data_IF_418876538726
#
_entry.id   IF_418876538726
#
_cell.length_a   1.000
_cell.length_b   1.000
_cell.length_c   1.000
_cell.angle_alpha   90.00
_cell.angle_beta   90.00
_cell.angle_gamma   90.00
#
_symmetry.space_group_name_H-M   'P 1'
#
loop_
_entity.id
_entity.type
_entity.pdbx_description
1 polymer ?
#
# COMPACT_ATOMS: atom_id res chain seq x y z
N UNK A 1 24.44 -1.97 -41.91
CA UNK A 1 23.14 -3.46 -42.67
C UNK A 1 22.39 -3.98 -41.49
N UNK A 2 21.49 -3.38 -40.51
CA UNK A 2 20.96 -4.51 -39.85
C UNK A 2 19.89 -3.66 -39.69
N UNK A 3 18.83 -3.48 -40.70
CA UNK A 3 17.30 -3.09 -40.61
C UNK A 3 16.44 -4.24 -40.23
N UNK A 4 15.06 -4.01 -39.30
CA UNK A 4 13.74 -4.46 -39.38
C UNK A 4 13.56 -5.83 -38.20
N UNK A 5 13.11 -5.73 -37.31
CA UNK A 5 11.79 -6.62 -37.06
C UNK A 5 10.79 -6.13 -36.54
N UNK A 6 10.25 -5.31 -37.18
CA UNK A 6 8.94 -4.78 -37.36
C UNK A 6 7.82 -6.41 -37.10
N UNK A 7 7.38 -6.72 -36.44
CA UNK A 7 6.40 -7.74 -36.53
C UNK A 7 5.12 -7.46 -36.70
N UNK A 8 4.51 -7.54 -38.02
CA UNK A 8 2.99 -7.01 -38.23
C UNK A 8 1.82 -7.77 -37.61
N UNK A 9 1.08 -7.49 -37.23
CA UNK A 9 -0.35 -7.88 -37.03
C UNK A 9 -1.23 -6.94 -38.08
N UNK A 10 -2.16 -7.65 -38.80
CA UNK A 10 -2.92 -6.76 -39.53
C UNK A 10 -4.66 -6.59 -38.66
N UNK A 11 -5.24 -5.75 -39.54
CA UNK A 11 -6.65 -5.51 -39.19
C UNK A 11 -7.70 -6.37 -38.62
N UNK A 12 -8.77 -5.56 -38.22
CA UNK A 12 -10.27 -5.14 -38.73
C UNK A 12 -10.64 -5.12 -37.34
N UNK A 13 -11.27 -3.63 -37.54
CA UNK A 13 -12.42 -3.45 -35.95
C UNK A 13 -12.42 -1.89 -36.04
N UNK A 14 -13.85 -0.77 -36.73
CA UNK A 14 -13.49 0.81 -36.47
C UNK A 14 -14.10 0.64 -34.96
N UNK A 15 -13.47 0.47 -34.29
CA UNK A 15 -13.46 1.13 -32.93
C UNK A 15 -12.56 2.49 -33.17
N UNK A 16 -13.57 3.53 -32.08
CA UNK A 16 -12.74 4.81 -31.95
C UNK A 16 -11.26 5.06 -31.63
N UNK A 17 -10.46 5.42 -32.71
CA UNK A 17 -9.08 5.71 -32.12
C UNK A 17 -8.97 6.17 -30.51
N UNK A 18 -8.96 5.36 -29.86
CA UNK A 18 -8.09 5.30 -28.79
C UNK A 18 -6.79 5.76 -28.89
N UNK A 19 -6.55 7.17 -28.53
CA UNK A 19 -5.24 7.62 -28.69
C UNK A 19 -4.21 7.21 -27.35
N UNK A 20 -3.21 6.73 -27.42
CA UNK A 20 -2.06 5.65 -26.92
C UNK A 20 -0.68 6.66 -27.69
N UNK A 21 0.14 6.74 -26.72
CA UNK A 21 0.96 7.39 -27.06
C UNK A 21 2.30 6.21 -26.66
N UNK A 22 3.38 5.93 -27.21
CA UNK A 22 4.97 5.46 -27.30
C UNK A 22 6.00 5.96 -27.19
N UNK A 23 6.61 6.43 -26.21
CA UNK A 23 8.37 6.54 -26.55
C UNK A 23 8.95 5.94 -25.91
N UNK A 24 10.32 6.34 -26.38
CA UNK A 24 11.77 6.47 -25.52
C UNK A 24 12.13 7.40 -24.38
N UNK A 25 12.65 6.89 -23.26
CA UNK A 25 12.69 7.75 -22.36
C UNK A 25 14.45 7.31 -22.01
N UNK A 26 15.41 8.86 -22.03
CA UNK A 26 16.77 8.33 -21.64
C UNK A 26 16.69 9.53 -20.03
N UNK A 27 16.78 8.83 -18.65
CA UNK A 27 17.27 9.84 -17.60
C UNK A 27 18.16 9.85 -17.47
N UNK A 28 19.28 10.73 -17.60
CA UNK A 28 20.15 11.07 -16.22
C UNK A 28 20.41 12.12 -15.20
N UNK A 29 20.62 10.91 -14.00
CA UNK A 29 20.89 11.29 -12.86
C UNK A 29 22.41 11.98 -12.08
N UNK A 30 22.05 13.22 -11.85
CA UNK A 30 23.13 13.62 -11.66
C UNK A 30 23.34 14.35 -9.84
N UNK A 31 24.15 13.73 -9.25
CA UNK A 31 24.36 13.94 -7.90
C UNK A 31 25.67 14.88 -7.56
N UNK A 32 24.91 16.31 -6.76
CA UNK A 32 26.17 16.81 -5.77
C UNK A 32 26.15 16.82 -4.39
N UNK A 33 27.05 15.87 -4.13
CA UNK A 33 26.98 15.52 -2.70
C UNK A 33 27.67 16.20 -1.67
N UNK A 34 27.00 16.40 -0.47
CA UNK A 34 27.70 16.98 0.91
C UNK A 34 29.31 16.49 0.95
N UNK A 35 29.55 17.20 1.51
CA UNK A 35 31.17 17.00 1.88
C UNK A 35 31.31 15.85 2.84
N UNK A 36 31.67 15.16 3.08
CA UNK A 36 32.43 13.81 3.76
C UNK A 36 31.48 12.69 4.24
N UNK A 37 29.95 12.74 2.90
CA UNK A 37 29.03 11.73 3.07
C UNK A 37 29.88 10.56 2.20
N UNK A 38 29.42 9.43 2.60
CA UNK A 38 29.65 8.22 2.36
C UNK A 38 28.69 7.63 1.80
N UNK A 39 28.58 7.40 0.34
CA UNK A 39 27.23 6.68 -0.95
C UNK A 39 28.13 5.94 -1.45
N UNK A 40 27.26 4.35 -1.54
CA UNK A 40 27.69 3.62 -2.52
C UNK A 40 27.11 4.02 -4.32
N UNK A 41 26.14 5.40 -4.27
CA UNK A 41 25.74 5.84 -5.48
C UNK A 41 26.47 6.17 -6.05
N UNK A 42 26.55 5.75 -7.79
CA UNK A 42 27.05 6.68 -8.43
C UNK A 42 26.82 8.49 -8.53
N UNK A 43 28.10 9.28 -8.78
CA UNK A 43 27.73 10.41 -8.55
C UNK A 43 26.98 10.83 -10.35
N UNK A 44 26.93 10.28 -11.08
CA UNK A 44 26.31 10.02 -12.53
C UNK A 44 25.34 8.85 -13.37
N UNK A 45 24.46 8.43 -13.33
CA UNK A 45 23.79 7.13 -13.89
C UNK A 45 22.88 7.41 -14.74
N UNK A 46 22.95 7.18 -15.84
CA UNK A 46 21.86 6.96 -16.99
C UNK A 46 20.72 5.41 -16.99
N UNK A 47 19.33 6.21 -16.82
CA UNK A 47 18.16 4.98 -17.01
C UNK A 47 17.81 5.06 -18.95
N UNK A 48 17.45 4.16 -19.33
CA UNK A 48 16.67 4.19 -20.49
C UNK A 48 15.65 3.11 -20.48
N UNK A 49 14.29 3.41 -21.06
CA UNK A 49 12.94 2.87 -20.79
C UNK A 49 12.31 3.10 -21.56
N UNK A 50 11.28 2.27 -22.21
CA UNK A 50 10.01 2.30 -23.15
C UNK A 50 9.12 2.92 -22.20
N UNK A 51 7.88 3.88 -22.71
CA UNK A 51 6.63 4.09 -22.00
C UNK A 51 6.03 3.98 -23.29
N UNK A 52 4.61 3.24 -22.66
CA UNK A 52 3.26 3.45 -23.61
C UNK A 52 2.42 4.00 -22.33
N UNK A 53 1.82 5.40 -23.26
CA UNK A 53 0.28 5.72 -22.00
C UNK A 53 -0.66 5.38 -22.80
N UNK A 54 -1.67 4.47 -21.90
CA UNK A 54 -3.09 3.65 -22.67
C UNK A 54 -3.89 5.10 -21.83
N UNK A 55 -5.07 4.63 -22.25
CA UNK A 55 -6.14 5.18 -21.71
C UNK A 55 -6.43 5.17 -20.44
N UNK A 56 -6.51 3.90 -19.65
CA UNK A 56 -6.88 3.09 -18.33
C UNK A 56 -5.66 2.87 -17.87
N UNK A 57 -4.22 2.95 -18.31
CA UNK A 57 -2.74 2.14 -17.77
C UNK A 57 -1.89 3.22 -18.14
N UNK A 58 -0.57 2.83 -17.85
CA UNK A 58 0.66 3.11 -17.80
C UNK A 58 1.36 1.96 -18.17
N UNK A 59 2.35 1.73 -19.12
CA UNK A 59 3.80 0.56 -18.77
C UNK A 59 4.97 1.34 -18.62
N UNK A 60 5.90 0.96 -18.20
CA UNK A 60 7.36 1.46 -18.19
C UNK A 60 8.10 0.13 -18.48
N UNK A 61 9.10 -0.14 -19.25
CA UNK A 61 9.85 -1.18 -19.58
C UNK A 61 11.06 -0.66 -19.43
N UNK A 62 11.99 -1.33 -18.22
CA UNK A 62 13.34 -0.96 -18.00
C UNK A 62 14.26 -2.20 -18.17
N UNK A 63 15.01 -2.50 -19.13
CA UNK A 63 15.70 -3.84 -19.21
C UNK A 63 14.57 -4.82 -19.43
N UNK A 64 14.64 -5.59 -18.45
CA UNK A 64 14.08 -7.25 -18.55
C UNK A 64 12.51 -7.01 -17.73
N UNK A 65 12.63 -5.66 -16.81
CA UNK A 65 11.58 -5.69 -15.88
C UNK A 65 10.22 -4.36 -17.05
N UNK A 66 9.10 -5.23 -17.02
CA UNK A 66 7.91 -4.13 -17.36
C UNK A 66 6.94 -3.67 -16.25
N UNK A 67 7.15 -2.66 -15.98
CA UNK A 67 5.84 -2.15 -14.65
C UNK A 67 4.55 -1.72 -15.46
N UNK A 68 3.24 -2.39 -14.71
CA UNK A 68 2.00 -2.28 -15.59
C UNK A 68 1.52 -0.71 -14.39
N UNK A 69 0.92 -0.03 -14.76
CA UNK A 69 -0.24 0.49 -13.23
C UNK A 69 -1.51 0.69 -14.39
N UNK A 70 -2.67 -0.32 -14.14
CA UNK A 70 -3.78 -0.44 -14.04
C UNK A 70 -4.38 0.43 -13.45
N UNK A 71 -4.95 1.78 -13.84
CA UNK A 71 -6.11 2.55 -13.01
C UNK A 71 -7.30 1.99 -12.92
N UNK A 72 -8.08 1.10 -13.75
CA UNK A 72 -9.18 0.94 -13.90
C UNK A 72 -9.48 -0.20 -12.64
N UNK A 73 -8.53 -0.83 -12.42
CA UNK A 73 -8.48 -2.35 -11.41
C UNK A 73 -8.27 -1.35 -10.27
N UNK A 74 -7.03 -0.45 -9.84
CA UNK A 74 -6.47 -0.12 -9.44
C UNK A 74 -5.25 -1.06 -8.79
N UNK A 75 -4.72 -1.62 -9.71
CA UNK A 75 -3.47 -2.58 -9.38
C UNK A 75 -2.21 -2.16 -10.22
N UNK A 76 -0.93 -2.66 -9.32
CA UNK A 76 0.36 -2.55 -10.26
C UNK A 76 1.05 -3.71 -10.34
N UNK A 77 1.53 -4.39 -11.64
CA UNK A 77 2.12 -5.61 -11.91
C UNK A 77 3.84 -5.32 -11.85
N UNK A 78 4.56 -6.22 -11.65
CA UNK A 78 6.26 -5.86 -11.97
C UNK A 78 6.19 -7.23 -12.68
N UNK A 79 6.46 -7.33 -14.18
CA UNK A 79 6.70 -8.26 -14.84
C UNK A 79 8.29 -8.28 -15.35
N UNK A 80 8.81 -9.46 -14.56
CA UNK A 80 10.04 -10.01 -15.53
C UNK A 80 9.91 -10.80 -16.48
N UNK A 81 9.77 -9.94 -17.96
CA UNK A 81 9.59 -10.73 -19.41
C UNK A 81 10.71 -11.52 -19.47
N UNK A 82 11.72 -12.09 -19.03
CA UNK A 82 12.77 -12.80 -19.32
C UNK A 82 12.42 -14.23 -18.22
N UNK A 83 11.80 -14.23 -17.33
CA UNK A 83 11.44 -15.47 -16.67
C UNK A 83 9.76 -15.96 -16.85
N UNK A 84 9.11 -14.41 -17.96
CA UNK A 84 7.27 -14.64 -17.86
C UNK A 84 6.80 -14.54 -16.77
N UNK A 85 7.21 -14.26 -15.57
CA UNK A 85 6.38 -14.34 -14.07
C UNK A 85 6.07 -12.77 -13.93
N UNK A 86 4.87 -12.50 -12.76
CA UNK A 86 4.57 -11.42 -12.82
C UNK A 86 4.22 -11.40 -10.92
N UNK A 87 4.20 -10.09 -10.45
CA UNK A 87 3.97 -10.03 -9.27
C UNK A 87 2.76 -8.65 -9.17
N UNK A 88 1.80 -8.61 -8.65
CA UNK A 88 0.71 -7.73 -8.54
C UNK A 88 0.64 -7.31 -7.20
N UNK A 89 0.48 -5.99 -7.13
CA UNK A 89 0.61 -5.27 -5.87
C UNK A 89 -0.93 -4.29 -5.96
N UNK A 90 -1.73 -3.79 -5.15
CA UNK A 90 -2.54 -2.56 -4.84
C UNK A 90 -1.70 -1.17 -5.28
N UNK A 91 -2.31 -0.46 -6.06
CA UNK A 91 -2.01 0.47 -6.63
C UNK A 91 -1.73 1.83 -5.40
N UNK A 92 -2.52 1.60 -4.19
CA UNK A 92 -2.91 2.10 -2.78
C UNK A 92 -1.47 2.07 -1.97
N UNK A 93 -0.59 0.75 -2.70
CA UNK A 93 0.62 1.28 -2.06
C UNK A 93 1.48 2.10 -2.29
N UNK A 94 1.59 2.36 -3.39
CA UNK A 94 2.43 3.67 -3.82
C UNK A 94 1.97 5.15 -3.10
N UNK A 95 0.81 5.38 -3.07
CA UNK A 95 -0.20 6.70 -2.32
C UNK A 95 0.18 6.68 -0.97
N UNK A 96 0.10 5.33 -0.50
CA UNK A 96 -0.25 5.51 1.02
C UNK A 96 1.14 5.03 1.34
N UNK A 97 1.99 4.73 1.19
CA UNK A 97 3.39 4.73 1.30
C UNK A 97 4.42 6.48 1.32
N UNK A 98 3.79 6.77 0.01
CA UNK A 98 4.66 8.27 0.31
C UNK A 98 3.57 9.38 0.94
N UNK A 99 2.19 9.34 1.39
CA UNK A 99 1.41 9.85 2.62
C UNK A 99 2.11 9.66 3.52
N UNK A 100 2.03 8.93 3.73
CA UNK A 100 2.93 7.95 5.24
C UNK A 100 4.47 8.64 5.59
N UNK A 101 5.03 8.51 4.59
CA UNK A 101 7.19 9.09 4.55
C UNK A 101 6.54 10.46 4.23
N UNK A 102 6.01 11.45 3.73
CA UNK A 102 5.95 12.56 3.86
C UNK A 102 5.56 13.00 5.34
N UNK A 103 4.58 12.79 5.53
CA UNK A 103 4.17 12.59 7.27
C UNK A 103 5.24 12.48 8.39
N UNK A 104 5.98 11.47 8.32
CA UNK A 104 7.59 10.85 8.82
C UNK A 104 8.72 11.90 8.81
N UNK A 105 8.80 12.53 7.40
CA UNK A 105 9.48 13.27 7.13
C UNK A 105 9.58 14.95 7.94
N UNK A 106 7.90 15.59 7.96
CA UNK A 106 7.48 16.63 8.37
C UNK A 106 7.97 16.30 9.49
N UNK A 107 7.52 14.97 10.89
CA UNK A 107 7.75 15.00 11.68
C UNK A 107 9.56 14.99 12.46
N UNK A 108 10.16 14.50 11.85
CA UNK A 108 11.71 14.50 11.82
C UNK A 108 12.41 15.98 11.60
N UNK A 109 11.35 16.83 10.47
CA UNK A 109 11.72 18.15 10.20
C UNK A 109 11.87 19.02 11.44
N UNK A 110 10.42 18.64 11.87
CA UNK A 110 9.60 19.53 13.17
C UNK A 110 10.66 19.30 14.87
N UNK A 111 11.34 18.08 14.47
CA UNK A 111 12.20 17.00 15.71
C UNK A 111 13.32 18.31 15.56
N UNK A 112 14.39 18.18 14.34
CA UNK A 112 14.91 19.18 14.06
C UNK A 112 15.06 20.39 14.50
N UNK A 113 14.46 21.10 13.82
CA UNK A 113 13.89 22.61 14.20
C UNK A 113 14.05 22.74 15.22
N UNK A 114 13.15 21.91 16.03
CA UNK A 114 13.32 21.95 17.60
C UNK A 114 14.38 21.78 18.75
N UNK A 115 15.62 21.00 18.01
CA UNK A 115 16.67 21.00 18.25
C UNK A 115 17.86 22.25 17.58
N UNK A 116 17.38 22.87 16.60
CA UNK A 116 18.08 24.50 16.09
C UNK A 116 19.31 23.35 15.17
N UNK A 117 18.51 22.34 14.47
CA UNK A 117 19.27 21.73 14.00
C UNK A 117 18.82 21.87 12.15
N UNK A 118 17.37 23.04 12.29
CA UNK A 118 16.60 22.43 10.99
C UNK A 118 18.08 23.16 9.43
N UNK A 119 18.95 23.13 9.72
CA UNK A 119 19.98 23.42 8.48
C UNK A 119 19.85 21.87 7.65
N UNK A 120 20.12 20.99 8.68
CA UNK A 120 20.21 19.60 8.27
C UNK A 120 18.33 18.53 7.65
N UNK A 121 17.25 20.02 7.76
CA UNK A 121 15.91 19.43 7.48
C UNK A 121 15.90 19.71 5.69
N UNK A 122 15.26 18.39 5.21
CA UNK A 122 15.13 18.94 3.47
C UNK A 122 13.93 19.42 3.04
N UNK A 123 14.03 21.02 2.53
CA UNK A 123 13.09 21.74 2.07
C UNK A 123 11.96 20.77 1.58
N UNK A 124 10.71 21.29 2.36
CA UNK A 124 9.61 20.61 2.08
C UNK A 124 8.74 20.70 0.73
N UNK A 125 8.97 21.73 0.17
CA UNK A 125 9.19 21.40 -1.55
C UNK A 125 9.80 20.25 -2.11
N UNK A 126 10.73 20.08 -1.69
CA UNK A 126 11.72 18.96 -2.35
C UNK A 126 11.12 17.60 -1.67
N UNK A 127 11.19 17.36 -0.57
CA UNK A 127 9.96 16.41 -0.19
C UNK A 127 8.54 16.04 -0.93
N UNK A 128 8.20 16.93 -1.20
CA UNK A 128 6.86 17.54 -2.16
C UNK A 128 6.89 16.91 -3.46
N UNK A 129 7.77 17.45 -3.99
CA UNK A 129 8.09 16.94 -4.99
C UNK A 129 8.90 15.31 -5.39
N UNK A 130 9.86 14.83 -4.29
CA UNK A 130 10.03 13.09 -4.43
C UNK A 130 9.27 12.12 -4.20
N UNK A 131 8.28 12.62 -3.06
CA UNK A 131 7.27 12.02 -2.92
C UNK A 131 5.74 12.39 -3.71
N UNK A 132 5.80 13.28 -4.69
CA UNK A 132 4.06 13.76 -5.55
C UNK A 132 3.33 13.62 -4.72
N UNK A 133 3.51 13.97 -3.09
CA UNK A 133 1.98 14.21 -2.69
C UNK A 133 2.07 15.93 -2.12
N UNK A 134 1.26 16.49 -2.00
CA UNK A 134 1.06 18.21 -1.75
C UNK A 134 0.85 17.50 -0.10
N UNK A 135 1.35 18.20 1.07
CA UNK A 135 0.76 18.82 2.68
C UNK A 135 -0.56 19.93 2.47
N UNK A 136 -1.69 19.13 2.57
CA UNK A 136 -2.88 19.91 2.37
C UNK A 136 -2.50 21.85 2.84
N UNK A 137 -1.80 22.48 3.34
CA UNK A 137 -1.74 23.69 3.72
C UNK A 137 -1.02 24.23 2.91
N UNK A 138 -0.65 23.47 1.91
CA UNK A 138 0.52 24.23 0.79
C UNK A 138 -0.52 25.94 -0.06
N UNK A 139 0.12 26.59 0.36
CA UNK A 139 -0.29 27.99 -0.38
C UNK A 139 0.82 28.62 -1.14
N UNK A 140 0.73 28.53 -2.33
CA UNK A 140 2.03 29.48 -3.18
C UNK A 140 1.72 28.38 -4.59
N UNK A 141 2.47 29.51 -5.75
CA UNK A 141 2.16 29.26 -7.43
C UNK A 141 3.56 29.06 -7.82
N UNK A 142 3.43 28.03 -8.77
CA UNK A 142 4.83 27.73 -9.34
C UNK A 142 5.16 29.45 -10.00
N UNK A 143 6.59 29.63 -10.17
CA UNK A 143 7.25 31.54 -10.28
C UNK A 143 8.19 30.74 -11.49
N UNK A 144 7.73 31.09 -12.87
CA UNK A 144 8.25 31.28 -13.94
C UNK A 144 9.59 32.30 -14.19
N UNK A 145 10.57 31.36 -14.36
CA UNK A 145 11.83 32.06 -14.78
C UNK A 145 12.58 32.10 -16.16
N UNK A 146 12.55 33.05 -16.91
CA UNK A 146 13.14 32.25 -18.44
C UNK A 146 14.66 32.52 -18.47
N UNK A 147 14.99 31.69 -19.05
CA UNK A 147 16.78 31.11 -19.29
C UNK A 147 17.16 30.57 -20.00
N UNK A 148 17.41 30.90 -20.97
CA UNK A 148 18.39 30.64 -22.32
C UNK A 148 17.68 29.06 -22.98
N UNK A 149 16.50 29.69 -23.60
CA UNK A 149 15.38 29.05 -24.07
C UNK A 149 14.79 27.88 -23.85
N UNK A 150 15.17 28.16 -22.02
CA UNK A 150 13.91 27.56 -21.53
C UNK A 150 13.24 27.89 -20.73
N UNK A 151 12.23 27.50 -19.93
CA UNK A 151 11.53 28.01 -18.05
C UNK A 151 12.05 27.28 -17.26
N UNK A 152 12.67 27.96 -15.95
CA UNK A 152 12.75 27.37 -14.81
C UNK A 152 11.58 27.74 -13.60
N UNK A 153 11.00 26.71 -13.36
CA UNK A 153 9.88 26.88 -12.54
C UNK A 153 10.36 27.15 -11.27
N UNK A 154 9.48 27.55 -10.69
CA UNK A 154 10.54 27.42 -8.78
C UNK A 154 9.28 27.23 -7.88
N UNK A 155 9.30 26.88 -6.57
CA UNK A 155 8.05 27.42 -5.80
C UNK A 155 9.41 27.45 -4.26
N UNK A 156 8.87 28.69 -3.34
CA UNK A 156 9.81 28.96 -2.54
C UNK A 156 11.36 29.38 -2.62
N UNK A 157 11.23 29.74 -3.94
CA UNK A 157 12.57 30.04 -4.09
C UNK A 157 13.72 28.83 -4.68
N UNK A 158 12.77 27.84 -4.71
CA UNK A 158 13.63 26.64 -4.93
C UNK A 158 13.16 26.09 -6.52
N UNK A 159 14.45 26.01 -6.97
CA UNK A 159 13.96 24.97 -8.97
C UNK A 159 13.28 23.56 -8.61
N UNK A 160 12.19 23.58 -9.04
CA UNK A 160 11.62 22.74 -9.18
C UNK A 160 12.11 21.62 -10.36
N UNK A 161 11.54 22.67 -11.89
CA UNK A 161 11.57 22.30 -12.93
C UNK A 161 12.10 23.17 -14.01
N UNK A 162 13.58 22.96 -14.59
CA UNK A 162 13.48 23.29 -15.96
C UNK A 162 13.58 22.77 -17.48
N UNK A 163 12.21 23.45 -18.41
CA UNK A 163 11.37 23.12 -18.85
C UNK A 163 11.80 23.51 -20.26
N UNK A 164 12.35 23.00 -21.05
CA UNK A 164 12.44 23.22 -22.69
C UNK A 164 11.89 23.77 -23.32
N UNK A 165 11.79 24.59 -24.83
CA UNK A 165 10.49 25.07 -25.29
C UNK A 165 9.71 23.75 -26.24
N UNK A 166 11.02 22.85 -26.74
CA UNK A 166 11.04 21.79 -27.53
C UNK A 166 10.03 20.89 -27.27
N UNK A 167 9.08 19.81 -27.66
CA UNK A 167 8.35 19.08 -27.63
C UNK A 167 7.13 18.81 -28.46
N UNK A 168 6.55 17.52 -28.42
CA UNK A 168 5.63 17.42 -29.54
C UNK A 168 4.40 17.58 -28.55
N UNK A 169 3.30 18.14 -29.42
CA UNK A 169 1.77 18.27 -29.41
C UNK A 169 1.15 17.63 -28.39
N UNK A 170 0.39 17.07 -27.90
CA UNK A 170 -0.45 15.71 -27.64
C UNK A 170 -1.81 16.04 -27.14
N UNK A 171 -2.97 14.96 -27.25
CA UNK A 171 -4.03 15.08 -26.63
C UNK A 171 -4.01 15.88 -24.96
N UNK A 172 -4.95 16.33 -24.08
CA UNK A 172 -5.40 16.69 -23.11
C UNK A 172 -4.89 15.25 -22.09
N UNK A 173 -5.65 13.92 -22.54
CA UNK A 173 -5.20 12.67 -21.83
C UNK A 173 -3.90 12.25 -21.87
N UNK A 174 -3.70 12.15 -23.34
CA UNK A 174 -1.68 12.02 -23.30
C UNK A 174 -1.10 12.89 -22.04
N UNK A 175 -1.41 13.90 -22.31
CA UNK A 175 -0.59 14.80 -21.43
C UNK A 175 -0.75 14.66 -19.80
N UNK A 176 -1.46 14.34 -19.47
CA UNK A 176 -2.19 14.01 -18.25
C UNK A 176 -1.48 12.91 -17.87
N UNK A 177 -1.73 11.37 -18.86
CA UNK A 177 -1.01 10.31 -18.97
C UNK A 177 0.66 10.42 -18.96
N UNK A 178 1.03 11.21 -19.13
CA UNK A 178 2.70 11.88 -19.21
C UNK A 178 2.82 12.55 -17.64
N UNK A 179 2.00 13.14 -17.01
CA UNK A 179 2.46 13.55 -15.57
C UNK A 179 2.15 12.21 -14.83
N UNK A 180 0.96 11.12 -14.89
CA UNK A 180 1.27 10.52 -14.07
C UNK A 180 2.25 9.14 -14.55
N UNK A 181 2.71 9.09 -15.44
CA UNK A 181 4.10 8.65 -15.69
C UNK A 181 5.00 9.04 -14.53
N UNK A 182 5.36 10.56 -14.94
CA UNK A 182 6.56 11.07 -13.76
C UNK A 182 6.00 10.77 -12.46
N UNK A 183 4.96 10.90 -12.13
CA UNK A 183 4.37 10.67 -10.58
C UNK A 183 4.53 8.99 -10.01
N UNK A 184 4.23 8.24 -11.00
CA UNK A 184 5.10 6.88 -10.53
C UNK A 184 6.28 6.69 -10.36
N UNK A 185 7.48 6.91 -11.87
CA UNK A 185 8.51 6.46 -11.42
C UNK A 185 9.70 7.09 -11.21
N UNK A 186 9.19 8.79 -11.25
CA UNK A 186 10.03 9.59 -10.56
C UNK A 186 9.95 10.41 -9.48
N UNK A 187 8.38 10.89 -9.07
CA UNK A 187 8.18 11.78 -8.82
C UNK A 187 8.18 13.12 -9.41
N UNK A 188 7.76 14.01 -8.77
CA UNK A 188 7.52 15.76 -9.15
C UNK A 188 6.70 15.99 -8.32
N UNK A 189 6.69 17.89 -7.94
CA UNK A 189 5.96 18.39 -7.18
C UNK A 189 4.38 17.93 -7.74
N UNK A 190 3.33 17.82 -7.27
CA UNK A 190 1.64 18.17 -7.36
C UNK A 190 1.57 19.35 -8.66
N UNK A 191 1.86 20.68 -7.93
CA UNK A 191 1.96 21.86 -9.01
C UNK A 191 2.53 21.77 -10.65
N UNK A 192 3.64 21.00 -10.56
CA UNK A 192 4.40 20.87 -11.72
C UNK A 192 4.01 19.86 -12.38
N UNK A 193 3.34 18.17 -11.83
CA UNK A 193 3.07 17.62 -12.80
C UNK A 193 1.29 18.21 -13.51
N UNK A 194 1.08 18.79 -12.01
CA UNK A 194 -0.24 19.71 -13.05
C UNK A 194 -0.39 20.51 -14.15
N UNK A 195 0.89 21.40 -14.01
CA UNK A 195 1.07 22.15 -15.54
C UNK A 195 1.59 21.21 -16.17
N UNK A 196 1.86 20.17 -16.44
CA UNK A 196 2.87 19.59 -17.81
C UNK A 196 1.63 19.09 -18.11
N UNK A 197 0.48 18.29 -17.39
CA UNK A 197 -0.79 17.79 -18.01
C UNK A 197 -1.25 18.83 -18.40
N UNK A 198 -1.76 20.27 -17.92
CA UNK A 198 -2.33 21.11 -18.71
C UNK A 198 -1.87 21.72 -20.13
N UNK A 199 -0.35 21.64 -20.01
CA UNK A 199 0.45 22.00 -21.01
C UNK A 199 -0.31 21.10 -22.76
N UNK A 200 -0.99 19.77 -22.93
CA UNK A 200 -1.10 19.29 -24.04
C UNK A 200 0.20 19.28 -24.91
N UNK A 201 1.17 18.85 -24.42
CA UNK A 201 2.54 18.75 -24.81
C UNK A 201 3.45 17.61 -24.06
N UNK A 202 3.69 17.22 -24.80
CA UNK A 202 5.38 15.69 -23.95
C UNK A 202 6.23 16.55 -24.62
N UNK A 203 7.26 17.42 -23.66
CA UNK A 203 8.28 17.79 -23.60
C UNK A 203 9.62 16.88 -24.51
N UNK A 204 10.02 17.42 -25.21
CA UNK A 204 11.02 16.94 -26.33
C UNK A 204 12.33 16.47 -24.58
N UNK A 205 12.53 17.67 -23.97
CA UNK A 205 13.53 17.47 -23.08
C UNK A 205 13.30 18.39 -22.03
N UNK A 206 13.93 17.87 -20.45
CA UNK A 206 13.35 18.98 -19.38
C UNK A 206 14.60 17.99 -17.68
N UNK A 207 14.19 19.10 -16.84
CA UNK A 207 15.59 18.91 -15.67
C UNK A 207 14.51 18.32 -14.60
N UNK A 208 14.44 17.70 -13.82
CA UNK A 208 14.07 17.80 -12.20
C UNK A 208 14.92 18.44 -11.47
N UNK A 209 14.50 19.23 -10.74
CA UNK A 209 15.78 19.03 -9.55
C UNK A 209 15.07 18.91 -8.07
N UNK A 210 15.78 18.25 -7.38
CA UNK A 210 15.08 17.66 -6.45
C UNK A 210 16.72 17.70 -5.09
N UNK A 211 16.44 17.65 -3.74
CA UNK A 211 17.34 17.31 -2.48
C UNK A 211 17.10 16.25 -1.78
N UNK A 212 18.25 15.58 -1.71
CA UNK A 212 18.01 14.60 -0.93
C UNK A 212 18.91 14.59 0.54
N UNK A 213 18.76 13.87 1.88
CA UNK A 213 19.49 13.94 2.76
C UNK A 213 20.68 13.76 2.63
N UNK A 214 21.31 13.54 1.30
CA UNK A 214 22.64 13.28 1.09
C UNK A 214 23.15 14.19 0.20
N UNK A 215 22.70 15.21 -0.46
CA UNK A 215 22.79 16.37 -1.32
C UNK A 215 21.53 16.83 -2.26
N UNK A 216 22.17 18.14 -3.02
CA UNK A 216 21.54 18.07 -4.47
C UNK A 216 21.51 16.75 -5.94
N UNK A 217 20.14 16.69 -6.15
CA UNK A 217 19.91 15.72 -7.24
C UNK A 217 19.36 16.21 -8.70
N UNK A 218 20.05 16.05 -9.73
CA UNK A 218 18.86 16.71 -11.04
C UNK A 218 19.06 15.22 -11.88
N UNK A 219 17.71 15.11 -12.62
CA UNK A 219 17.33 14.39 -13.12
C UNK A 219 17.18 15.09 -14.68
N UNK A 220 18.03 14.86 -15.53
CA UNK A 220 17.61 15.22 -16.76
C UNK A 220 17.48 13.99 -17.75
N UNK A 221 16.03 14.36 -18.37
CA UNK A 221 15.02 13.60 -19.21
C UNK A 221 15.06 14.38 -20.99
N UNK A 222 15.38 13.02 -21.44
CA UNK A 222 15.44 13.63 -23.38
C UNK A 222 14.40 12.05 -23.53
N UNK A 223 13.48 12.57 -24.34
CA UNK A 223 11.59 11.80 -24.67
C UNK A 223 12.22 11.61 -26.25
N UNK A 224 12.50 10.74 -27.02
CA UNK A 224 12.31 10.54 -28.13
C UNK A 224 11.56 9.27 -28.65
N UNK A 225 11.60 8.98 -30.15
CA UNK A 225 10.76 7.66 -30.40
C UNK A 225 9.33 7.70 -30.41
N UNK A 226 9.27 9.13 -30.69
CA UNK A 226 7.45 9.08 -29.89
C UNK A 226 6.72 8.89 -31.41
N UNK A 227 5.42 7.64 -30.92
CA UNK A 227 4.60 7.03 -31.66
C UNK A 227 3.26 7.49 -30.71
N UNK A 228 2.37 7.74 -31.79
CA UNK A 228 0.92 7.60 -31.92
C UNK A 228 -0.07 6.34 -31.89
N UNK A 229 -0.60 6.54 -31.48
CA UNK A 229 -1.45 4.55 -31.52
C UNK A 229 -0.93 3.71 -31.52
N UNK A 230 -0.24 3.71 -30.57
CA UNK A 230 0.41 3.03 -29.23
C UNK A 230 -0.79 1.56 -28.97
N UNK A 231 -0.40 0.30 -28.75
CA UNK A 231 -1.22 -0.75 -28.27
C UNK A 231 -1.74 -0.05 -27.06
N UNK A 232 -3.36 -0.30 -27.35
CA UNK A 232 -4.38 0.54 -25.89
C UNK A 232 -4.44 -0.37 -25.18
N UNK A 233 -4.17 -1.99 -24.75
CA UNK A 233 -4.56 -2.65 -24.05
C UNK A 233 -3.13 -3.10 -23.73
N UNK A 234 -2.94 -4.27 -22.46
CA UNK A 234 -1.76 -4.58 -21.48
C UNK A 234 -2.21 -5.93 -21.87
N UNK A 235 -1.62 -7.59 -21.72
CA UNK A 235 -2.28 -8.53 -20.99
C UNK A 235 -0.93 -8.97 -20.41
N UNK A 236 -2.17 -9.71 -19.20
CA UNK A 236 -1.15 -10.74 -18.46
C UNK A 236 -0.89 -12.26 -18.85
N UNK A 237 -1.92 -12.62 -19.72
CA UNK A 237 -1.52 -14.04 -20.70
C UNK A 237 -0.68 -14.42 -20.82
N UNK A 238 0.51 -13.87 -21.03
CA UNK A 238 1.57 -14.52 -21.71
C UNK A 238 2.70 -14.70 -20.56
N UNK A 239 1.77 -14.07 -19.24
CA UNK A 239 2.93 -14.46 -17.89
C UNK A 239 1.88 -15.16 -16.85
N UNK A 240 2.88 -15.82 -16.06
CA UNK A 240 2.15 -16.27 -14.68
C UNK A 240 2.69 -15.85 -13.39
N UNK A 241 2.26 -15.94 -12.64
CA UNK A 241 2.19 -15.51 -11.06
C UNK A 241 3.98 -16.12 -10.60
N UNK A 242 4.68 -14.87 -10.14
CA UNK A 242 5.94 -15.37 -9.77
C UNK A 242 5.71 -16.96 -8.70
N UNK A 243 6.58 -17.95 -9.38
CA UNK A 243 6.26 -18.77 -7.80
C UNK A 243 7.22 -18.36 -6.35
N UNK A 244 6.95 -18.76 -5.59
CA UNK A 244 7.04 -19.16 -4.35
C UNK A 244 9.12 -19.48 -4.73
N UNK A 245 10.01 -18.69 -4.20
CA UNK A 245 10.99 -19.47 -4.13
C UNK A 245 11.10 -20.69 -3.05
N UNK A 246 12.47 -21.19 -3.01
CA UNK A 246 12.18 -23.02 -1.90
C UNK A 246 12.63 -21.55 -0.75
N UNK A 247 13.53 -20.81 -0.37
CA UNK A 247 14.19 -20.47 0.62
C UNK A 247 13.30 -19.36 1.17
N UNK A 248 11.83 -19.07 0.78
CA UNK A 248 11.00 -18.02 0.50
C UNK A 248 10.99 -17.56 2.13
N UNK A 249 11.04 -15.90 2.58
CA UNK A 249 10.83 -15.81 3.77
C UNK A 249 9.43 -16.18 4.34
N UNK A 250 9.23 -15.91 6.34
CA UNK A 250 8.01 -16.90 6.66
C UNK A 250 6.54 -15.31 5.81
N UNK A 251 6.91 -14.23 5.74
CA UNK A 251 5.93 -13.07 5.05
C UNK A 251 5.59 -13.74 4.14
N UNK A 252 6.61 -14.14 2.76
CA UNK A 252 5.95 -14.10 1.37
C UNK A 252 5.21 -15.57 1.34
N UNK A 253 6.12 -16.58 2.34
CA UNK A 253 4.97 -17.75 1.95
C UNK A 253 4.08 -17.45 2.80
N UNK A 254 3.41 -17.30 3.81
CA UNK A 254 2.09 -16.66 4.39
C UNK A 254 1.15 -15.81 2.93
N UNK A 255 1.77 -14.98 2.67
CA UNK A 255 1.23 -13.95 1.55
C UNK A 255 0.80 -14.68 0.50
N UNK A 256 1.98 -15.54 0.08
CA UNK A 256 1.20 -17.01 -1.13
C UNK A 256 0.13 -17.72 -1.08
N UNK A 257 0.60 -18.23 0.13
CA UNK A 257 -0.47 -19.64 0.93
C UNK A 257 -2.17 -18.71 1.14
N UNK A 258 -2.11 -17.55 1.49
CA UNK A 258 -3.40 -16.61 2.03
C UNK A 258 -3.87 -16.33 0.18
N UNK A 259 -3.44 -16.40 -0.71
CA UNK A 259 -3.64 -16.20 -1.94
C UNK A 259 -4.26 -16.84 -3.15
N UNK A 260 -3.98 -18.16 -2.47
CA UNK A 260 -4.81 -19.55 -2.53
C UNK A 260 -6.09 -19.95 -2.30
N UNK A 261 -5.96 -19.49 -0.83
CA UNK A 261 -7.07 -19.73 0.09
C UNK A 261 -8.49 -18.86 -0.10
N UNK A 262 -9.11 -20.02 -0.41
CA UNK A 262 -11.47 -19.54 -0.54
C UNK A 262 -11.23 -19.06 0.64
N UNK A 263 -12.65 -18.20 0.95
CA UNK A 263 -13.54 -17.53 2.64
C UNK A 263 -13.40 -18.90 3.02
N UNK A 264 -13.58 -18.90 4.52
CA UNK A 264 -13.83 -19.77 5.14
C UNK A 264 -15.09 -20.53 5.03
N UNK A 265 -15.52 -22.04 4.76
CA UNK A 265 -16.49 -22.45 4.61
C UNK A 265 -17.73 -22.32 5.16
N UNK A 266 -18.93 -22.90 5.08
CA UNK A 266 -20.43 -22.54 5.69
C UNK A 266 -20.33 -23.12 6.74
N UNK A 267 -19.29 -24.42 7.22
CA UNK A 267 -19.37 -25.64 8.51
C UNK A 267 -18.16 -24.70 9.37
N UNK A 268 -17.42 -23.91 8.56
CA UNK A 268 -16.16 -23.69 9.46
C UNK A 268 -16.80 -22.96 11.25
N UNK A 269 -17.79 -21.95 10.78
CA UNK A 269 -18.48 -21.23 11.73
C UNK A 269 -19.35 -22.31 12.35
N UNK A 270 -20.31 -23.27 12.48
CA UNK A 270 -20.92 -24.36 13.09
C UNK A 270 -20.03 -25.63 14.08
N UNK A 271 -18.72 -25.71 13.18
CA UNK A 271 -17.50 -26.76 13.61
C UNK A 271 -17.10 -25.95 14.78
N UNK A 272 -16.54 -24.55 15.30
CA UNK A 272 -15.49 -24.40 16.14
C UNK A 272 -16.58 -23.86 17.48
N UNK A 273 -18.22 -23.52 16.82
CA UNK A 273 -19.25 -23.46 18.19
C UNK A 273 -19.78 -24.49 18.64
N UNK A 274 -19.57 -25.82 17.89
CA UNK A 274 -19.80 -27.26 18.35
C UNK A 274 -18.29 -27.57 19.21
N UNK A 275 -17.28 -27.54 18.97
CA UNK A 275 -16.06 -27.63 19.75
C UNK A 275 -16.15 -26.61 20.73
N UNK A 276 -16.53 -25.40 21.04
CA UNK A 276 -16.71 -24.40 21.91
C UNK A 276 -17.52 -24.85 23.37
N UNK A 277 -18.87 -25.58 22.60
CA UNK A 277 -19.92 -25.89 23.44
C UNK A 277 -19.27 -27.55 23.98
N UNK A 278 -18.42 -28.32 23.23
CA UNK A 278 -17.44 -29.72 23.93
C UNK A 278 -16.82 -29.17 24.88
N UNK A 279 -16.32 -27.83 25.18
CA UNK A 279 -14.93 -27.57 26.03
C UNK A 279 -16.16 -26.97 26.86
N UNK A 280 -17.21 -26.28 27.03
CA UNK A 280 -18.07 -25.76 28.04
C UNK A 280 -18.53 -27.38 28.99
N UNK A 281 -18.72 -28.04 28.10
CA UNK A 281 -19.52 -29.39 29.28
C UNK A 281 -18.23 -30.29 29.82
N UNK A 282 -16.96 -29.96 29.38
CA UNK A 282 -15.75 -30.52 29.44
C UNK A 282 -15.31 -29.52 31.19
N UNK A 283 -15.93 -28.49 31.21
CA UNK A 283 -15.43 -27.56 32.02
C UNK A 283 -13.94 -27.05 32.05
N UNK A 284 -14.15 -26.54 30.64
CA UNK A 284 -12.62 -25.83 29.96
C UNK A 284 -13.25 -24.46 29.79
N UNK A 285 -13.89 -23.51 30.07
CA UNK A 285 -14.10 -22.35 29.62
C UNK A 285 -13.46 -21.46 29.58
N UNK A 286 -11.85 -21.75 29.79
CA UNK A 286 -10.96 -20.18 29.08
C UNK A 286 -10.85 -20.80 27.72
N UNK A 287 -10.62 -22.45 27.38
CA UNK A 287 -9.94 -22.76 25.93
C UNK A 287 -11.59 -22.54 25.16
N UNK A 288 -12.70 -23.25 25.70
CA UNK A 288 -14.23 -22.39 25.02
C UNK A 288 -14.32 -21.24 24.76
N UNK A 289 -13.92 -19.89 24.96
CA UNK A 289 -13.57 -18.38 25.07
C UNK A 289 -12.65 -18.38 23.83
N UNK A 290 -11.25 -19.41 24.19
CA UNK A 290 -10.23 -18.96 23.16
C UNK A 290 -11.11 -19.26 21.84
N UNK A 291 -11.37 -20.60 21.68
CA UNK A 291 -12.57 -20.92 20.25
C UNK A 291 -13.21 -19.94 19.61
N UNK A 292 -14.51 -19.69 20.67
CA UNK A 292 -14.99 -18.47 20.09
C UNK A 292 -14.36 -17.19 19.82
N UNK A 293 -13.28 -16.92 20.19
CA UNK A 293 -12.62 -15.77 19.75
C UNK A 293 -11.77 -15.82 18.21
N UNK A 294 -11.10 -17.85 17.72
CA UNK A 294 -10.75 -17.96 16.84
C UNK A 294 -12.03 -17.56 15.60
N UNK A 295 -13.43 -17.88 16.12
CA UNK A 295 -14.31 -18.27 15.34
C UNK A 295 -14.82 -17.42 14.88
N UNK A 296 -14.70 -15.65 15.57
CA UNK A 296 -14.99 -14.27 15.69
C UNK A 296 -13.99 -14.01 14.80
N UNK A 297 -12.43 -14.22 14.97
CA UNK A 297 -11.12 -13.73 14.32
C UNK A 297 -11.15 -14.34 12.49
N UNK A 298 -12.07 -15.34 12.18
CA UNK A 298 -11.51 -16.00 11.35
C UNK A 298 -13.00 -15.63 10.34
N UNK A 299 -14.63 -15.73 10.75
CA UNK A 299 -15.54 -15.87 10.17
C UNK A 299 -16.25 -14.15 10.45
N UNK A 300 -16.09 -13.48 11.24
CA UNK A 300 -16.57 -12.49 11.76
C UNK A 300 -18.03 -12.59 11.92
N UNK A 301 -18.21 -13.56 12.33
CA UNK A 301 -19.88 -13.85 13.21
C UNK A 301 -19.23 -13.37 14.15
N UNK A 302 -21.01 -13.05 14.96
CA UNK A 302 -20.91 -12.48 15.87
C UNK A 302 -21.27 -13.78 17.14
N UNK A 303 -21.04 -14.02 18.49
CA UNK A 303 -20.83 -14.44 19.26
C UNK A 303 -22.29 -14.31 19.88
N UNK A 304 -22.79 -16.02 19.19
CA UNK A 304 -24.51 -16.16 19.40
C UNK A 304 -24.60 -16.14 21.27
N UNK A 305 -25.96 -15.99 21.81
CA UNK A 305 -26.23 -15.54 23.03
C UNK A 305 -25.95 -16.86 23.63
N UNK A 306 -24.69 -16.93 25.08
CA UNK A 306 -24.14 -17.90 25.61
C UNK A 306 -25.15 -17.90 26.38
N UNK A 307 -25.41 -19.40 27.00
CA UNK A 307 -26.65 -19.81 27.91
C UNK A 307 -26.39 -19.50 29.95
N UNK A 308 -26.76 -19.27 30.03
CA UNK A 308 -26.59 -18.64 31.67
C UNK A 308 -25.54 -19.60 32.28
N UNK A 309 -25.24 -21.13 32.27
CA UNK A 309 -24.35 -21.29 32.57
C UNK A 309 -23.19 -21.10 31.74
N UNK A 310 -23.15 -20.69 30.95
CA UNK A 310 -21.56 -20.62 29.79
C UNK A 310 -21.58 -19.33 30.57
N UNK A 311 -22.28 -18.45 30.41
CA UNK A 311 -21.79 -17.08 31.45
C UNK A 311 -21.55 -16.83 32.26
N UNK A 312 -21.88 -17.72 33.62
CA UNK A 312 -21.35 -18.30 34.94
C UNK A 312 -19.99 -18.45 34.88
N UNK A 313 -19.89 -19.95 33.94
CA UNK A 313 -18.95 -20.21 34.02
C UNK A 313 -17.12 -19.34 33.68
N UNK A 314 -17.71 -19.17 32.64
CA UNK A 314 -16.78 -17.34 32.24
C UNK A 314 -16.71 -16.44 33.19
N UNK A 315 -17.37 -15.74 34.05
CA UNK A 315 -17.62 -14.94 35.20
C UNK A 315 -16.81 -15.31 36.10
N UNK A 316 -16.99 -17.04 36.53
CA UNK A 316 -15.97 -18.13 37.44
C UNK A 316 -14.22 -18.22 36.85
N UNK A 317 -14.25 -17.83 35.44
CA UNK A 317 -12.80 -18.03 34.87
C UNK A 317 -11.47 -17.01 35.32
N UNK A 318 -11.07 -16.83 36.16
CA UNK A 318 -10.14 -16.27 35.96
C UNK A 318 -8.79 -15.95 35.33
N UNK A 319 -8.37 -16.82 34.51
CA UNK A 319 -8.25 -16.60 33.04
C UNK A 319 -8.45 -15.75 32.42
N UNK A 320 -9.54 -15.57 31.96
CA UNK A 320 -10.52 -14.70 31.22
C UNK A 320 -10.62 -13.40 31.47
N UNK A 321 -10.97 -13.37 32.93
CA UNK A 321 -10.99 -12.19 33.27
C UNK A 321 -9.40 -11.17 33.22
N UNK A 322 -8.21 -12.00 33.69
CA UNK A 322 -6.89 -11.27 33.68
C UNK A 322 -6.94 -10.86 32.29
N UNK A 323 -6.86 -11.79 31.08
CA UNK A 323 -6.94 -11.50 29.57
C UNK A 323 -7.45 -10.24 29.15
N UNK A 324 -8.91 -10.26 29.22
CA UNK A 324 -9.58 -9.06 29.54
C UNK A 324 -9.30 -8.02 30.00
N UNK A 325 -9.12 -7.41 30.85
CA UNK A 325 -8.67 -6.63 31.78
C UNK A 325 -7.22 -6.27 30.83
N UNK A 326 -6.43 -6.94 30.92
CA UNK A 326 -4.74 -6.74 30.19
C UNK A 326 -5.30 -6.13 28.77
N UNK A 327 -6.11 -6.51 27.90
CA UNK A 327 -6.87 -5.91 26.48
C UNK A 327 -7.36 -4.65 26.45
N UNK A 328 -7.89 -4.23 27.61
CA UNK A 328 -8.46 -2.91 28.18
C UNK A 328 -7.17 -1.91 28.49
N UNK A 329 -6.48 -2.09 29.01
CA UNK A 329 -5.18 -1.36 29.10
C UNK A 329 -4.58 0.01 27.38
N UNK A 330 -4.44 1.06 28.36
CA UNK A 330 -4.05 2.41 27.25
C UNK A 330 -2.85 2.71 27.72
N UNK A 331 -2.32 2.58 28.77
CA UNK A 331 -1.07 3.64 28.94
C UNK A 331 0.14 2.54 28.66
N UNK A 332 1.50 3.09 28.71
CA UNK A 332 2.40 2.26 28.45
C UNK A 332 2.68 0.83 29.49
N UNK A 333 2.57 1.50 30.79
CA UNK A 333 2.76 0.52 31.82
C UNK A 333 1.97 -0.31 31.92
N UNK A 334 0.76 -0.19 31.89
CA UNK A 334 -0.75 -1.39 32.00
C UNK A 334 -0.93 -2.32 30.61
N UNK A 335 -0.29 -1.68 29.48
CA UNK A 335 0.11 -2.83 27.97
C UNK A 335 1.50 -3.92 28.39
N UNK A 336 2.08 -3.26 29.19
CA UNK A 336 3.47 -4.02 29.50
C UNK A 336 3.14 -5.06 30.37
N UNK A 337 2.13 -4.81 31.62
CA UNK A 337 1.96 -5.84 32.63
C UNK A 337 1.06 -7.23 31.75
N UNK A 338 -0.24 -6.21 31.15
CA UNK A 338 -0.86 -7.04 29.83
C UNK A 338 0.02 -8.28 29.22
N UNK A 339 1.21 -7.42 28.40
CA UNK A 339 1.66 -8.67 27.65
C UNK A 339 2.19 -9.35 28.67
N UNK A 340 3.14 -9.37 30.05
CA UNK A 340 3.67 -10.34 30.91
C UNK A 340 2.45 -11.35 30.91
N UNK A 341 1.07 -11.17 31.69
CA UNK A 341 -0.22 -11.57 31.99
C UNK A 341 -0.44 -12.37 30.73
N UNK A 342 -0.38 -12.33 29.13
CA UNK A 342 -0.39 -13.58 28.16
C UNK A 342 0.57 -14.22 27.89
N UNK A 343 1.18 -13.85 28.12
CA UNK A 343 2.89 -14.74 28.13
C UNK A 343 2.73 -15.77 29.14
N UNK A 344 2.42 -15.47 30.34
CA UNK A 344 2.77 -16.33 31.15
C UNK A 344 0.91 -17.39 31.09
N UNK A 345 0.20 -16.52 30.49
CA UNK A 345 -1.20 -17.78 30.06
C UNK A 345 -0.72 -18.46 28.69
N UNK A 346 0.23 -18.11 27.22
CA UNK A 346 0.59 -18.70 26.55
C UNK A 346 1.85 -20.17 27.30
N UNK A 347 2.18 -19.69 28.65
CA UNK A 347 3.02 -20.93 28.80
C UNK A 347 2.46 -21.98 29.62
N UNK A 348 1.68 -21.48 30.34
CA UNK A 348 0.50 -22.64 30.81
C UNK A 348 -0.34 -23.38 29.48
N UNK A 349 -1.00 -22.92 28.76
CA UNK A 349 -1.99 -23.33 28.15
C UNK A 349 -1.02 -23.74 26.47
N UNK A 350 0.07 -23.79 26.62
CA UNK A 350 0.76 -23.68 25.05
C UNK A 350 0.99 -22.96 24.29
N UNK A 351 2.66 -22.75 23.95
CA UNK A 351 3.00 -21.77 23.42
C UNK A 351 2.48 -21.64 21.56
N UNK A 352 2.02 -22.64 20.86
CA UNK A 352 1.17 -22.93 19.92
C UNK A 352 -0.23 -22.51 19.92
N UNK A 353 -0.87 -21.79 21.00
CA UNK A 353 -2.08 -21.03 20.69
C UNK A 353 -2.14 -19.99 20.00
N UNK A 354 -2.89 -19.84 18.99
CA UNK A 354 -2.80 -18.76 17.99
C UNK A 354 -3.88 -17.47 18.48
N UNK A 355 -4.64 -17.53 18.89
CA UNK A 355 -5.31 -16.74 19.77
C UNK A 355 -4.51 -15.92 20.77
N UNK A 356 -4.09 -16.43 21.63
CA UNK A 356 -2.99 -15.83 22.41
C UNK A 356 -1.80 -15.38 21.99
N UNK A 357 -1.03 -15.90 20.93
CA UNK A 357 -0.50 -15.42 20.59
C UNK A 357 -0.91 -14.16 19.24
N UNK A 358 -1.61 -14.11 18.69
CA UNK A 358 -2.10 -12.89 18.43
C UNK A 358 -2.51 -11.60 19.32
N UNK A 359 -2.86 -12.03 20.23
CA UNK A 359 -2.91 -11.20 21.34
C UNK A 359 -1.69 -10.42 22.12
N UNK A 360 -0.46 -11.37 22.31
CA UNK A 360 1.12 -11.50 22.91
C UNK A 360 1.39 -10.13 21.25
N UNK A 361 0.56 -10.77 20.06
CA UNK A 361 1.36 -9.47 19.04
C UNK A 361 0.36 -7.98 18.98
N UNK A 362 -0.58 -8.11 19.58
CA UNK A 362 -1.36 -6.54 19.50
C UNK A 362 -0.79 -5.45 20.30
N UNK A 363 -0.15 -6.70 21.78
CA UNK A 363 0.53 -5.81 22.81
C UNK A 363 1.26 -5.41 22.61
N UNK A 364 2.52 -6.09 21.80
CA UNK A 364 3.64 -5.73 21.26
C UNK A 364 3.71 -4.25 20.19
N UNK A 365 2.90 -4.64 19.05
CA UNK A 365 2.24 -3.46 17.98
C UNK A 365 2.12 -2.09 19.12
N UNK A 366 1.57 -2.70 20.35
CA UNK A 366 1.13 -0.59 20.78
C UNK A 366 2.12 -0.57 21.59
N UNK A 367 3.36 -1.10 21.97
CA UNK A 367 4.35 -0.80 22.35
C UNK A 367 5.04 -0.26 21.67
N UNK A 368 4.80 -0.81 19.90
CA UNK A 368 6.29 0.30 19.15
C UNK A 368 6.99 -1.35 18.88
N UNK A 369 6.98 -2.49 18.93
CA UNK A 369 7.62 -3.11 19.09
C UNK A 369 7.53 -4.16 17.51
N UNK A 370 7.47 -3.76 16.60
CA UNK A 370 7.00 -3.89 15.52
C UNK A 370 7.60 -5.32 14.83
N UNK A 371 8.89 -5.64 14.93
CA UNK A 371 8.90 -6.68 14.04
C UNK A 371 8.67 -8.27 15.19
N UNK A 372 8.68 -7.61 16.53
CA UNK A 372 7.97 -9.17 17.29
C UNK A 372 6.59 -9.24 17.04
N UNK A 373 6.09 -8.27 16.66
CA UNK A 373 4.68 -8.71 16.50
C UNK A 373 4.15 -9.28 14.96
N UNK A 374 4.95 -8.77 14.04
CA UNK A 374 4.82 -9.27 12.68
C UNK A 374 5.58 -10.85 13.06
N UNK A 375 6.51 -10.99 13.75
CA UNK A 375 6.99 -12.84 13.80
C UNK A 375 5.79 -13.08 14.41
N UNK A 376 4.82 -12.72 15.61
CA UNK A 376 4.05 -13.64 15.98
C UNK A 376 2.42 -13.83 14.78
N UNK A 377 2.34 -12.73 14.62
CA UNK A 377 0.78 -12.77 13.40
C UNK A 377 1.79 -13.74 11.95
N UNK A 378 2.82 -13.49 11.49
CA UNK A 378 2.91 -14.57 11.23
C UNK A 378 2.99 -16.40 11.52
N UNK A 379 3.55 -16.61 12.90
CA UNK A 379 3.28 -17.67 13.64
C UNK A 379 2.06 -18.18 13.62
N UNK A 380 0.57 -17.06 13.86
CA UNK A 380 -0.60 -17.30 13.76
C UNK A 380 -0.98 -17.77 12.32
N UNK A 381 -0.53 -17.08 11.48
CA UNK A 381 -1.18 -17.83 9.83
C UNK A 381 -0.12 -19.33 9.80
N UNK A 382 0.76 -19.24 10.21
CA UNK A 382 1.51 -20.39 9.67
C UNK A 382 0.44 -21.61 10.43
N UNK A 383 -0.20 -21.04 11.45
CA UNK A 383 -0.91 -22.40 11.99
C UNK A 383 -2.56 -22.61 11.98
N UNK A 384 -3.00 -21.06 11.59
CA UNK A 384 -4.33 -20.77 11.42
C UNK A 384 -4.35 -19.67 9.82
N UNK A 385 -4.04 -20.15 8.80
CA UNK A 385 -4.32 -19.22 7.40
C UNK A 385 -5.51 -18.77 7.28
N UNK A 386 -6.55 -19.21 7.52
CA UNK A 386 -7.88 -18.26 7.12
C UNK A 386 -8.55 -17.22 8.67
N UNK A 387 -7.42 -17.48 9.73
CA UNK A 387 -7.76 -16.39 11.03
C UNK A 387 -7.77 -14.97 9.76
N UNK A 388 -8.56 -14.27 9.29
CA UNK A 388 -9.13 -12.87 8.72
C UNK A 388 -8.34 -12.11 9.06
N UNK A 389 -9.01 -11.94 10.64
CA UNK A 389 -8.34 -10.24 11.33
C UNK A 389 -7.24 -10.53 11.47
N UNK A 390 -6.60 -11.30 11.39
CA UNK A 390 -4.84 -11.23 12.19
C UNK A 390 -4.34 -10.71 10.80
N UNK A 391 -4.64 -10.89 9.23
CA UNK A 391 -4.12 -10.40 8.59
C UNK A 391 -4.02 -8.89 8.44
N UNK A 392 -5.11 -8.38 9.09
CA UNK A 392 -5.10 -6.42 9.58
C UNK A 392 -4.22 -6.55 10.22
N UNK A 393 -4.10 -7.18 11.38
CA UNK A 393 -3.20 -6.51 12.03
C UNK A 393 -1.34 -6.60 11.50
N UNK A 394 -1.43 -7.82 11.18
CA UNK A 394 0.16 -7.74 9.89
C UNK A 394 0.28 -6.78 9.13
N UNK A 395 -1.25 -6.54 8.56
CA UNK A 395 -1.03 -5.07 7.52
C UNK A 395 -0.70 -3.61 8.02
N UNK A 396 -0.92 -3.81 9.56
CA UNK A 396 -0.88 -2.19 10.13
C UNK A 396 0.40 -2.80 11.33
N UNK A 397 0.99 -3.77 11.10
CA UNK A 397 2.20 -3.81 11.78
C UNK A 397 3.20 -3.51 10.49
N UNK A 398 3.21 -4.09 9.35
CA UNK A 398 3.60 -3.70 8.32
C UNK A 398 3.61 -1.97 7.40
N UNK A 399 2.63 -1.70 7.19
CA UNK A 399 2.46 0.12 7.07
C UNK A 399 3.59 0.55 8.09
N UNK A 400 3.59 0.58 9.38
CA UNK A 400 4.05 0.83 10.88
C UNK A 400 6.09 0.82 10.22
N UNK A 401 6.19 -0.28 9.57
CA UNK A 401 7.27 -0.57 9.26
C UNK A 401 7.96 -0.01 7.77
N UNK A 402 7.07 0.90 7.43
CA UNK A 402 7.00 1.65 5.70
C UNK A 402 6.69 0.19 4.88
N UNK A 403 6.77 -0.91 5.07
CA UNK A 403 6.15 -1.89 3.96
C UNK A 403 4.75 -1.99 3.52
N UNK A 404 4.57 -1.00 2.58
CA UNK A 404 3.71 -0.45 1.87
C UNK A 404 2.82 -1.84 0.99
N UNK A 405 3.94 -2.01 0.13
CA UNK A 405 3.23 -3.20 -0.92
C UNK A 405 2.70 -4.45 0.00
N UNK A 406 3.61 -4.73 1.08
CA UNK A 406 2.95 -6.17 1.76
C UNK A 406 2.00 -5.92 2.97
N UNK A 407 2.00 -4.55 3.21
CA UNK A 407 0.48 -4.24 3.82
C UNK A 407 -0.97 -4.24 3.44
N UNK A 408 -0.76 -3.92 2.28
CA UNK A 408 -2.16 -3.94 0.95
C UNK A 408 -2.54 -5.31 0.66
N UNK A 409 -0.83 -6.11 0.37
CA UNK A 409 -1.46 -7.10 0.32
C UNK A 409 -1.79 -8.25 1.30
N UNK A 410 -1.64 -7.93 2.47
CA UNK A 410 -1.78 -8.58 3.87
C UNK A 410 -3.33 -8.33 3.92
N UNK A 411 -4.01 -6.67 3.88
CA UNK A 411 -5.38 -6.42 3.58
C UNK A 411 -6.28 -6.87 2.85
N UNK A 412 -5.93 -6.99 1.77
CA UNK A 412 -6.48 -7.65 0.19
C UNK A 412 -7.15 -9.00 0.91
N UNK A 413 -5.60 -10.05 1.43
CA UNK A 413 -6.36 -11.06 1.82
C UNK A 413 -6.76 -11.41 2.75
N UNK A 414 -6.99 -10.62 3.85
CA UNK A 414 -8.40 -10.92 4.61
C UNK A 414 -9.28 -10.53 4.44
N UNK A 415 -9.31 -9.14 3.99
CA UNK A 415 -10.52 -8.45 3.07
C UNK A 415 -11.51 -9.83 2.09
N UNK A 416 -10.63 -10.28 1.35
CA UNK A 416 -10.98 -11.52 0.73
C UNK A 416 -11.90 -12.83 1.27
N UNK A 417 -10.90 -13.20 2.67
CA UNK A 417 -11.25 -14.55 3.12
C UNK A 417 -12.67 -13.93 4.25
N UNK A 418 -12.86 -12.54 4.72
CA UNK A 418 -14.00 -12.06 5.50
C UNK A 418 -14.54 -10.81 5.46
N UNK A 419 -14.98 -10.60 4.44
CA UNK A 419 -14.98 -8.96 4.04
C UNK A 419 -15.90 -8.26 4.86
N UNK A 420 -16.75 -8.93 5.96
CA UNK A 420 -17.52 -7.83 6.76
C UNK A 420 -16.97 -8.17 8.10
N UNK A 421 -15.55 -8.72 8.57
CA UNK A 421 -14.96 -7.92 9.36
C UNK A 421 -14.76 -6.63 9.59
N UNK A 422 -15.62 -6.31 10.66
CA UNK A 422 -15.37 -4.63 11.21
C UNK A 422 -13.94 -4.45 11.28
N UNK A 423 -12.61 -5.30 11.67
CA UNK A 423 -11.10 -5.00 11.82
C UNK A 423 -10.79 -4.16 10.63
N UNK A 424 -11.33 -4.39 9.29
CA UNK A 424 -10.75 -3.53 8.10
C UNK A 424 -11.61 -2.27 7.84
N UNK A 425 -12.28 -1.98 8.58
CA UNK A 425 -12.89 -0.57 8.67
C UNK A 425 -12.27 0.60 8.40
N UNK A 426 -10.83 0.31 9.29
CA UNK A 426 -9.95 1.45 8.96
C UNK A 426 -8.80 1.42 7.93
N UNK A 427 -9.10 0.37 7.27
CA UNK A 427 -8.28 0.51 5.96
C UNK A 427 -8.60 0.58 4.82
N UNK A 428 -10.66 0.10 4.80
CA UNK A 428 -11.34 1.26 4.22
C UNK A 428 -11.71 2.63 4.11
N UNK A 429 -11.69 3.27 5.01
CA UNK A 429 -11.40 4.43 5.16
C UNK A 429 -10.23 4.92 5.02
N UNK A 430 -9.13 4.49 4.91
CA UNK A 430 -8.03 5.25 4.59
C UNK A 430 -7.84 5.06 3.14
N UNK A 431 -8.49 3.68 2.41
CA UNK A 431 -8.69 3.74 0.81
C UNK A 431 -9.48 5.17 0.74
N UNK A 432 -10.32 4.73 1.20
CA UNK A 432 -11.21 6.32 0.94
C UNK A 432 -10.25 7.65 0.72
N UNK A 433 -10.02 7.50 2.31
CA UNK A 433 -8.87 9.05 1.99
C UNK A 433 -8.11 8.91 0.79
N UNK A 434 -7.75 7.73 0.75
CA UNK A 434 -6.23 8.32 -0.34
C UNK A 434 -6.95 8.90 -1.86
N UNK A 435 -8.37 8.03 -2.10
CA UNK A 435 -8.91 8.52 -3.19
C UNK A 435 -9.11 10.06 -3.44
N UNK A 436 -10.08 10.50 -2.12
CA UNK A 436 -10.36 11.72 -2.02
C UNK A 436 -9.44 12.70 -1.80
N UNK A 437 -8.10 12.34 -1.17
CA UNK A 437 -6.73 13.34 -0.74
C UNK A 437 -5.60 13.60 -2.04
N UNK A 438 -5.98 12.28 -3.17
CA UNK A 438 -4.76 12.16 -3.70
C UNK A 438 -5.55 11.65 -5.38
N UNK A 439 -6.83 12.10 -5.78
CA UNK A 439 -7.23 11.66 -7.11
C UNK A 439 -6.23 11.26 -8.43
N UNK A 440 -5.56 12.35 -8.22
CA UNK A 440 -4.47 12.28 -9.10
C UNK A 440 -3.96 10.67 -9.35
N UNK A 441 -3.55 10.50 -8.61
CA UNK A 441 -3.02 8.83 -8.43
C UNK A 441 -3.86 7.76 -8.98
N UNK A 442 -5.07 7.92 -9.31
CA UNK A 442 -6.22 7.28 -9.61
C UNK A 442 -6.76 7.71 -11.22
N UNK A 443 -6.56 8.84 -11.33
CA UNK A 443 -7.79 9.51 -12.72
C UNK A 443 -7.05 8.56 -13.60
N UNK A 444 -8.04 8.22 -14.69
CA UNK A 444 -8.06 7.33 -15.79
C UNK A 444 -8.31 6.18 -15.92
N UNK A 445 -9.07 5.81 -14.37
CA UNK A 445 -10.06 4.90 -14.14
C UNK A 445 -11.27 5.01 -14.15
N UNK A 446 -11.89 4.33 -14.71
CA UNK A 446 -13.98 4.33 -14.29
C UNK A 446 -13.99 4.38 -13.02
N UNK A 447 -15.00 4.92 -12.13
CA UNK A 447 -15.43 4.73 -10.99
C UNK A 447 -15.29 3.43 -10.92
N UNK A 448 -14.87 2.39 -10.33
CA UNK A 448 -15.11 0.88 -9.79
C UNK A 448 -16.78 1.00 -8.98
N UNK A 449 -17.79 0.18 -9.47
CA UNK A 449 -18.98 0.41 -8.90
C UNK A 449 -18.83 -0.05 -7.77
N UNK A 450 -19.77 0.40 -6.46
CA UNK A 450 -19.46 0.23 -5.08
C UNK A 450 -19.93 -0.97 -4.97
N UNK A 451 -20.31 -2.21 -6.02
CA UNK A 451 -20.41 -4.11 -5.87
C UNK A 451 -19.20 -4.57 -5.41
N UNK A 452 -18.01 -3.70 -5.35
CA UNK A 452 -17.38 -4.92 -4.56
C UNK A 452 -16.88 -4.34 -3.26
N UNK A 453 -17.46 -3.62 -2.68
CA UNK A 453 -17.36 -2.98 -1.35
C UNK A 453 -18.69 -3.64 -0.28
N UNK A 454 -18.86 -4.45 0.52
CA UNK A 454 -20.13 -4.39 1.13
C UNK A 454 -20.17 -3.10 1.54
N UNK A 455 -21.25 -2.39 1.76
CA UNK A 455 -21.42 -1.12 2.57
C UNK A 455 -22.21 -1.88 3.74
N UNK A 456 -21.14 -1.16 4.43
CA UNK A 456 -21.46 -1.36 6.37
C UNK A 456 -22.15 0.19 6.62
N UNK A 457 -22.63 0.53 5.62
CA UNK A 457 -23.90 1.83 6.06
C UNK A 457 -25.27 0.76 6.94
N UNK A 458 -25.47 0.67 8.03
CA UNK A 458 -26.97 -0.16 8.68
C UNK A 458 -27.50 0.82 7.84
N UNK A 459 -28.86 0.68 7.15
CA UNK A 459 -30.07 1.01 7.05
C UNK A 459 -30.53 1.66 8.50
N UNK A 460 -30.79 3.26 8.14
CA UNK A 460 -31.41 3.59 9.47
C UNK A 460 -32.67 2.76 10.34
N UNK A 461 -32.25 1.93 10.67
CA UNK A 461 -33.46 0.68 11.57
C UNK A 461 -33.94 1.58 13.35
N UNK A 462 -34.99 2.20 12.62
CA UNK A 462 -35.50 2.46 14.57
C UNK A 462 -36.40 1.34 15.04
N UNK A 463 -35.37 -0.05 15.53
CA UNK A 463 -35.96 -0.33 16.23
C UNK A 463 -35.37 -0.97 17.10
N UNK A 464 -35.73 -0.60 18.71
CA UNK A 464 -35.04 -0.93 19.72
C UNK A 464 -35.01 -2.47 19.96
N UNK A 465 -34.01 -3.27 19.55
CA UNK A 465 -33.59 -4.23 20.55
C UNK A 465 -32.83 -4.20 21.17
N UNK A 466 -33.26 -4.55 22.54
CA UNK A 466 -32.37 -5.05 23.94
C UNK A 466 -32.20 -6.67 23.25
N UNK A 467 -30.52 -6.41 24.34
CA UNK A 467 -29.71 -7.95 24.29
C UNK A 467 -28.84 -8.37 23.14
N UNK A 468 -27.89 -7.34 22.81
CA UNK A 468 -26.82 -7.47 22.16
C UNK A 468 -25.96 -7.69 22.93
N UNK A 469 -25.46 -8.52 23.85
CA UNK A 469 -23.87 -8.34 24.64
C UNK A 469 -22.72 -8.47 23.47
N UNK A 470 -22.21 -7.54 23.06
CA UNK A 470 -20.99 -7.36 22.21
C UNK A 470 -20.03 -7.72 23.53
N UNK A 471 -19.09 -8.99 23.06
CA UNK A 471 -17.72 -8.75 23.92
C UNK A 471 -16.63 -7.47 23.19
N UNK A 472 -16.14 -7.21 24.66
CA UNK A 472 -15.24 -5.85 23.99
C UNK A 472 -14.51 -5.77 22.95
#
# INVERSE_FOLDING_TARGET
MRRASVAAILLLGTSAVQASVAFHVTVTTERAHKPGLKTSLPARETQDSDVVLGPHYLSVRDGRILSVFDFATRRRHVIDTAASTYDTYSLFDVVGFRAAELRHRQGLGGMLKAGGLEQHATPRVYEEQALSVLDNKRRGALQPQVLDGAVLWSLDGQPLLRLGIAGSPVSGDDATAFAQYLRYTWGGHPLVLKMLADGKRIPADFTLHYQEVGGAVTRQFRISAMTAGAPATYTLSAYRPRPLAADAPPLERVLAQAALLPPPGPQVHPALRAEAEKLFAADQPFEAFLTMLEDHFSTGALVEKLTPRQQQAMQECQPIHDLTRGLLAKDHEGIAAALATVQDLRTQTGMAQPVLALFEGNLRAKLGQWPQATALYLQVLQAKPQMAAVYQDLGDALLAQFDAPNAWRSWDAGRAMAPALRQFRKVNDLERSLLNDYPAFFAGGAPLPPTVQPSTSRPASKTKTVGSTNLP
#
